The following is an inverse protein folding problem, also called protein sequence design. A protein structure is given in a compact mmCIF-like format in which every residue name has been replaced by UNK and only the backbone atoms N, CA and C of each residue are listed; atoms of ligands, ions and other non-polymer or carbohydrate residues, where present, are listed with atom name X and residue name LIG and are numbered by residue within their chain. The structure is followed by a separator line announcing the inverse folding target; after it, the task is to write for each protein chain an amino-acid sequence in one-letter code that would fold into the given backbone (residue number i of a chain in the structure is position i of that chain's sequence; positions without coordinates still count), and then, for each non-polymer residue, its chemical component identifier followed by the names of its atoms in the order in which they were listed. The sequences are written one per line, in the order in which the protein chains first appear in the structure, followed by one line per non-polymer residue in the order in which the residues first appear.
data_IF_413985076075
#
_entry.id   IF_413985076075
#
_cell.length_a   1.000
_cell.length_b   1.000
_cell.length_c   1.000
_cell.angle_alpha   90.00
_cell.angle_beta   90.00
_cell.angle_gamma   90.00
#
_symmetry.space_group_name_H-M   'P 1'
#
loop_
_entity.id
_entity.type
_entity.pdbx_description
1 polymer ?
#
# COMPACT_ATOMS: atom_id res chain seq x y z
N UNK A 1 17.61 6.10 15.77
CA UNK A 1 16.40 7.12 15.29
C UNK A 1 16.58 6.99 14.47
N UNK A 2 15.96 6.80 13.51
CA UNK A 2 16.16 6.25 12.12
C UNK A 2 15.48 7.69 11.13
N UNK A 3 16.75 7.94 10.17
CA UNK A 3 16.33 8.53 9.13
C UNK A 3 15.23 8.81 8.30
N UNK A 4 14.69 9.67 8.09
CA UNK A 4 13.42 9.33 7.43
C UNK A 4 13.73 9.05 5.93
N UNK A 5 12.95 8.26 5.19
CA UNK A 5 13.18 8.12 3.56
C UNK A 5 13.15 9.65 3.20
N UNK A 6 13.68 10.00 1.74
CA UNK A 6 13.50 11.72 1.60
C UNK A 6 11.81 11.94 1.02
N UNK A 7 11.16 10.32 0.54
CA UNK A 7 9.83 10.77 0.38
C UNK A 7 9.25 11.09 1.66
N UNK A 8 9.23 10.70 3.24
CA UNK A 8 8.81 10.71 4.47
C UNK A 8 8.99 12.59 4.89
N UNK A 9 10.19 12.89 4.51
CA UNK A 9 10.37 14.64 4.13
C UNK A 9 9.18 15.58 4.06
N UNK A 10 8.53 16.42 5.61
CA UNK A 10 7.31 17.00 5.43
C UNK A 10 6.12 16.24 5.15
N UNK A 11 6.20 14.85 5.68
CA UNK A 11 5.00 13.84 5.49
C UNK A 11 4.24 14.51 6.62
N UNK A 12 4.96 14.62 7.76
CA UNK A 12 3.59 14.66 8.41
C UNK A 12 2.55 16.60 8.53
N UNK A 13 3.73 17.73 7.99
CA UNK A 13 2.87 18.82 7.32
C UNK A 13 1.72 18.17 6.63
N UNK A 14 2.08 17.54 5.28
CA UNK A 14 0.95 16.66 4.28
C UNK A 14 -0.17 16.30 4.58
N UNK A 15 0.54 15.34 5.65
CA UNK A 15 -0.58 15.02 6.78
C UNK A 15 -2.02 15.69 7.51
N UNK A 16 -1.58 16.54 8.01
CA UNK A 16 -2.21 18.07 8.66
C UNK A 16 -3.17 18.66 7.56
N UNK A 17 -2.44 18.30 6.82
CA UNK A 17 -3.56 19.01 5.36
C UNK A 17 -4.61 18.25 4.82
N UNK A 18 -3.55 17.01 4.61
CA UNK A 18 -4.47 15.74 4.38
C UNK A 18 -6.33 15.01 4.90
N UNK A 19 -5.30 15.23 6.54
CA UNK A 19 -6.38 14.24 6.97
C UNK A 19 -7.53 14.86 7.45
N UNK A 20 -8.89 14.36 6.95
CA UNK A 20 -9.97 15.40 7.33
C UNK A 20 -10.90 16.06 6.00
N UNK A 21 -9.94 16.28 4.98
CA UNK A 21 -11.03 17.43 4.44
C UNK A 21 -11.71 16.59 3.03
N UNK A 22 -12.56 16.04 3.19
CA UNK A 22 -13.07 15.26 2.36
C UNK A 22 -14.45 15.71 1.70
N UNK A 23 -14.01 17.01 1.08
CA UNK A 23 -14.98 17.64 0.53
C UNK A 23 -15.49 16.64 -1.02
N UNK A 24 -17.18 16.79 -0.35
CA UNK A 24 -17.63 16.47 -1.79
C UNK A 24 -17.62 14.41 -2.01
N UNK A 25 -16.65 14.27 -1.13
CA UNK A 25 -16.62 12.72 -0.65
C UNK A 25 -17.08 12.05 0.04
N UNK A 26 -17.45 11.13 0.05
CA UNK A 26 -18.41 10.16 1.42
C UNK A 26 -17.18 9.08 1.23
N UNK A 27 -16.67 8.89 2.73
CA UNK A 27 -15.84 7.93 2.60
C UNK A 27 -16.54 7.07 3.81
N UNK A 28 -16.22 5.41 3.71
CA UNK A 28 -16.29 4.54 4.53
C UNK A 28 -15.34 3.22 4.61
N UNK A 29 -14.20 3.62 5.57
CA UNK A 29 -13.29 2.68 5.74
C UNK A 29 -13.52 1.53 6.88
N UNK A 30 -13.36 0.39 6.48
CA UNK A 30 -13.66 -0.73 7.27
C UNK A 30 -12.32 -1.12 7.08
N UNK A 31 -11.75 -1.84 8.51
CA UNK A 31 -10.52 -2.49 8.48
C UNK A 31 -10.86 -3.38 10.04
N UNK A 32 -10.40 -4.52 9.56
CA UNK A 32 -11.02 -5.95 9.85
C UNK A 32 -9.69 -6.43 10.56
N UNK A 33 -9.37 -6.74 11.65
CA UNK A 33 -8.11 -7.70 11.63
C UNK A 33 -8.50 -9.21 12.12
N UNK A 34 -8.59 -10.03 11.20
CA UNK A 34 -8.71 -11.40 11.35
C UNK A 34 -7.27 -12.27 11.99
N UNK A 35 -7.90 -13.17 12.91
CA UNK A 35 -7.05 -13.98 13.18
C UNK A 35 -5.44 -13.85 13.31
N UNK A 36 -4.85 -13.23 14.17
CA UNK A 36 -3.37 -13.22 14.71
C UNK A 36 -2.10 -12.88 12.85
N UNK A 37 -2.73 -13.08 11.95
CA UNK A 37 -1.59 -12.70 10.48
C UNK A 37 -2.25 -12.01 9.19
N UNK A 38 -3.93 -12.02 9.33
CA UNK A 38 -4.51 -11.96 8.41
C UNK A 38 -5.09 -10.28 8.75
N UNK A 39 -4.50 -9.40 8.39
CA UNK A 39 -5.06 -8.30 8.18
C UNK A 39 -6.15 -7.69 6.66
N UNK A 40 -7.15 -7.57 6.78
CA UNK A 40 -8.33 -7.25 6.12
C UNK A 40 -8.52 -5.81 6.11
N UNK A 41 -8.41 -4.60 5.14
CA UNK A 41 -8.91 -3.33 4.74
C UNK A 41 -10.15 -3.54 3.99
N UNK A 42 -11.39 -3.07 4.37
CA UNK A 42 -12.47 -2.63 2.62
C UNK A 42 -12.65 -0.94 2.75
N UNK A 43 -11.68 -0.33 1.53
CA UNK A 43 -12.00 0.70 1.67
C UNK A 43 -13.64 1.07 0.47
N UNK A 44 -14.15 1.57 0.89
CA UNK A 44 -15.05 2.70 -0.15
C UNK A 44 -15.49 3.80 0.04
N UNK A 45 -15.19 4.22 -1.22
CA UNK A 45 -15.22 6.11 -1.50
C UNK A 45 -16.16 6.22 -2.58
N UNK A 46 -17.37 6.97 -2.21
CA UNK A 46 -18.06 7.38 -3.23
C UNK A 46 -18.04 9.10 -3.51
N UNK A 47 -17.71 9.55 -4.33
CA UNK A 47 -17.71 10.91 -5.04
C UNK A 47 -18.79 11.27 -5.46
N UNK A 48 -19.78 12.13 -4.04
CA UNK A 48 -20.86 13.25 -4.71
C UNK A 48 -20.68 13.80 -5.81
N UNK A 49 -19.83 14.45 -6.14
CA UNK A 49 -19.69 15.58 -7.52
C UNK A 49 -19.63 14.94 -9.04
N UNK A 50 -18.94 13.61 -8.94
CA UNK A 50 -18.90 12.88 -10.32
C UNK A 50 -19.66 11.62 -10.14
N UNK A 51 -20.88 11.69 -9.18
CA UNK A 51 -21.78 9.98 -8.64
C UNK A 51 -20.75 8.86 -9.12
N UNK A 52 -19.61 8.76 -8.85
CA UNK A 52 -18.86 7.45 -8.83
C UNK A 52 -18.43 6.72 -7.71
N UNK A 53 -18.81 5.72 -7.83
CA UNK A 53 -18.79 4.56 -6.61
C UNK A 53 -17.06 4.05 -6.53
N UNK A 54 -15.99 3.98 -5.85
CA UNK A 54 -14.56 3.37 -5.92
C UNK A 54 -14.62 2.32 -4.71
N UNK A 55 -14.39 1.10 -4.63
CA UNK A 55 -14.07 0.06 -3.67
C UNK A 55 -12.62 -0.25 -4.06
N UNK A 56 -12.31 -0.64 -2.74
CA UNK A 56 -10.88 -1.38 -2.42
C UNK A 56 -10.62 -2.04 -1.55
N UNK A 57 -10.29 -3.45 -1.75
CA UNK A 57 -10.41 -4.22 -0.80
C UNK A 57 -8.60 -4.64 -0.57
N UNK A 58 -7.91 -4.40 0.40
CA UNK A 58 -6.80 -4.64 0.61
C UNK A 58 -6.81 -5.90 1.72
N UNK A 59 -6.04 -7.24 1.12
CA UNK A 59 -5.97 -8.18 2.04
C UNK A 59 -4.53 -8.43 2.02
N UNK A 60 -3.70 -8.77 3.24
CA UNK A 60 -2.35 -8.53 3.74
C UNK A 60 -2.32 -9.70 4.69
N UNK A 61 -1.67 -10.58 4.38
CA UNK A 61 -1.18 -12.01 5.00
C UNK A 61 0.36 -12.08 5.78
N UNK A 62 0.04 -11.99 6.43
CA UNK A 62 1.62 -12.06 7.82
C UNK A 62 2.19 -13.42 7.49
N UNK A 63 3.33 -13.47 7.34
CA UNK A 63 3.96 -14.77 6.94
C UNK A 63 5.23 -15.01 8.19
N UNK A 64 5.69 -15.85 8.57
CA UNK A 64 7.04 -15.89 9.14
C UNK A 64 8.12 -15.13 8.37
N UNK A 65 8.04 -15.98 6.86
CA UNK A 65 9.08 -15.03 5.95
C UNK A 65 8.64 -14.13 5.08
N UNK A 66 7.65 -12.74 5.57
CA UNK A 66 7.20 -11.70 4.62
C UNK A 66 5.63 -11.57 5.35
N UNK A 67 4.87 -10.67 4.25
CA UNK A 67 3.64 -10.65 3.99
C UNK A 67 3.18 -10.80 2.14
N UNK A 68 2.18 -11.26 2.28
CA UNK A 68 1.60 -11.24 0.43
C UNK A 68 0.49 -10.51 1.27
N UNK A 69 0.68 -9.04 -0.04
CA UNK A 69 -0.65 -8.26 -0.32
C UNK A 69 -1.01 -9.11 -1.61
N UNK A 70 -2.53 -8.40 -1.31
CA UNK A 70 -3.66 -8.90 -2.28
C UNK A 70 -4.70 -7.65 -2.56
N UNK A 71 -4.54 -6.33 -3.38
CA UNK A 71 -5.71 -5.58 -3.18
C UNK A 71 -6.18 -6.04 -4.64
N UNK A 72 -7.74 -5.77 -4.49
CA UNK A 72 -8.58 -5.49 -6.00
C UNK A 72 -9.43 -4.21 -5.35
N UNK A 73 -9.79 -4.00 -6.92
CA UNK A 73 -10.64 -1.88 -7.00
C UNK A 73 -11.91 -2.73 -8.19
N UNK A 74 -12.75 -2.43 -7.24
CA UNK A 74 -14.33 -2.12 -8.33
C UNK A 74 -14.16 -2.30 -9.71
N UNK A 75 -13.02 -1.71 -10.61
CA UNK A 75 -12.41 -1.67 -11.67
C UNK A 75 -11.86 -2.01 -11.80
N UNK A 76 -11.87 -3.71 -11.33
CA UNK A 76 -11.33 -4.64 -12.19
C UNK A 76 -10.21 -5.05 -11.83
N UNK A 77 -9.41 -3.49 -11.10
CA UNK A 77 -7.90 -4.01 -11.62
C UNK A 77 -7.66 -5.18 -9.85
N UNK A 78 -6.55 -6.41 -10.26
CA UNK A 78 -6.43 -6.92 -9.44
C UNK A 78 -4.36 -6.48 -8.85
N UNK A 79 -4.30 -6.44 -7.67
CA UNK A 79 -2.74 -6.49 -7.30
C UNK A 79 -2.55 -7.65 -5.92
N UNK A 80 -1.15 -8.01 -7.17
CA UNK A 80 -0.60 -9.04 -6.31
C UNK A 80 0.77 -8.57 -5.63
N UNK A 81 1.31 -8.79 -4.49
CA UNK A 81 2.26 -7.83 -3.66
C UNK A 81 2.95 -9.03 -3.11
N UNK A 82 4.37 -9.32 -3.12
CA UNK A 82 5.25 -9.56 -1.34
C UNK A 82 5.62 -8.69 -0.69
N UNK A 83 6.02 -8.94 0.54
CA UNK A 83 7.01 -8.03 0.79
C UNK A 83 7.86 -8.63 2.13
N UNK A 84 8.91 -9.05 2.02
CA UNK A 84 10.42 -9.57 2.27
C UNK A 84 10.93 -8.44 3.68
N UNK A 85 10.76 -8.49 4.74
CA UNK A 85 10.90 -7.46 6.12
C UNK A 85 12.27 -8.16 6.78
N UNK A 86 13.50 -7.63 6.47
CA UNK A 86 15.18 -8.10 7.29
C UNK A 86 15.53 -9.22 7.09
N UNK A 87 14.58 -10.26 6.49
CA UNK A 87 15.04 -11.62 6.19
C UNK A 87 16.43 -12.18 5.49
N UNK A 88 17.14 -11.24 4.67
CA UNK A 88 17.84 -11.97 4.01
C UNK A 88 19.05 -10.96 4.51
N UNK A 89 19.08 -9.83 5.04
CA UNK A 89 19.48 -8.87 5.37
C UNK A 89 19.21 -7.58 6.61
N UNK A 90 19.18 -7.48 7.65
CA UNK A 90 18.53 -6.77 8.71
C UNK A 90 18.86 -4.94 8.14
N UNK A 91 18.11 -4.73 8.52
CA UNK A 91 17.43 -2.92 7.48
C UNK A 91 17.10 -3.37 6.07
N UNK A 92 17.25 -4.56 5.50
CA UNK A 92 17.04 -4.44 4.03
C UNK A 92 14.92 -5.10 3.87
N UNK A 93 14.34 -4.40 3.25
CA UNK A 93 12.98 -4.68 2.83
C UNK A 93 13.08 -4.73 1.40
N UNK A 94 12.50 -5.71 1.11
CA UNK A 94 12.02 -6.15 -0.35
C UNK A 94 10.47 -5.81 -0.85
N UNK A 95 9.78 -5.42 -2.16
CA UNK A 95 8.74 -5.12 -1.97
C UNK A 95 8.55 -5.59 -3.32
N UNK A 96 8.03 -6.39 -3.97
CA UNK A 96 7.28 -7.08 -5.11
C UNK A 96 5.83 -6.63 -5.42
N UNK A 97 5.59 -6.13 -6.03
CA UNK A 97 4.00 -5.65 -7.02
C UNK A 97 3.83 -5.46 -7.96
N UNK A 98 2.46 -6.83 -8.41
CA UNK A 98 2.33 -6.91 -10.01
C UNK A 98 0.74 -6.65 -9.82
N UNK A 99 1.05 -5.85 -10.55
CA UNK A 99 -1.35 -5.24 -11.20
C UNK A 99 -1.37 -6.09 -12.32
N UNK A 100 -2.63 -5.99 -12.54
CA UNK A 100 -3.16 -6.88 -13.88
C UNK A 100 -4.46 -6.35 -13.98
N UNK A 101 -5.21 -5.84 -14.72
CA UNK A 101 -6.49 -5.76 -15.29
C UNK A 101 -7.21 -6.36 -16.76
N UNK A 102 -7.77 -7.33 -16.29
CA UNK A 102 -8.40 -7.86 -16.94
C UNK A 102 -9.31 -7.38 -18.28
N UNK A 103 -9.60 -6.56 -17.60
CA UNK A 103 -10.85 -5.57 -19.17
C UNK A 103 -9.87 -4.82 -20.16
N UNK A 104 -8.60 -4.01 -19.54
CA UNK A 104 -7.92 -3.40 -20.51
C UNK A 104 -6.40 -4.54 -20.75
N UNK A 105 -6.32 -5.86 -19.82
CA UNK A 105 -4.96 -6.09 -20.31
C UNK A 105 -3.74 -6.03 -19.76
N UNK A 106 -3.93 -4.75 -19.56
CA UNK A 106 -3.12 -4.37 -18.87
C UNK A 106 -2.49 -5.08 -17.65
N UNK A 107 -0.71 -4.60 -17.80
CA UNK A 107 -0.10 -5.39 -16.52
C UNK A 107 0.92 -4.72 -16.05
N UNK A 108 1.32 -4.31 -15.17
CA UNK A 108 2.34 -3.95 -14.27
C UNK A 108 3.44 -4.49 -13.37
N UNK A 109 4.83 -4.74 -13.31
CA UNK A 109 5.00 -5.00 -12.22
C UNK A 109 6.21 -4.32 -11.41
N UNK A 110 6.40 -3.82 -10.23
CA UNK A 110 6.94 -3.07 -9.72
C UNK A 110 7.54 -3.82 -8.71
N UNK A 111 9.19 -3.58 -8.59
CA UNK A 111 9.87 -4.60 -7.52
C UNK A 111 10.95 -3.45 -6.58
N UNK A 112 11.08 -3.20 -5.99
CA UNK A 112 11.29 -1.85 -5.13
C UNK A 112 12.51 -3.00 -3.88
N UNK A 113 13.51 -2.31 -3.25
CA UNK A 113 14.32 -2.60 -2.76
C UNK A 113 14.32 -1.21 -1.73
N UNK A 114 14.45 -1.56 -0.27
CA UNK A 114 14.02 -0.18 0.87
C UNK A 114 15.38 -0.99 1.79
N UNK A 115 16.18 -0.22 2.05
CA UNK A 115 17.71 -0.08 2.92
C UNK A 115 17.12 1.20 3.81
N UNK A 116 17.26 1.17 5.41
CA UNK A 116 17.69 1.67 6.08
C UNK A 116 18.31 1.38 7.39
N UNK A 117 19.25 2.01 8.01
CA UNK A 117 19.90 1.93 8.95
C UNK A 117 19.93 3.24 9.47
N UNK A 118 20.80 3.58 11.14
CA UNK A 118 20.45 4.54 12.01
C UNK A 118 21.46 5.68 11.08
N UNK A 119 22.26 5.97 9.94
CA UNK A 119 22.51 6.92 9.29
C UNK A 119 22.33 7.29 8.22
N UNK A 120 21.49 6.16 7.02
CA UNK A 120 21.31 6.18 5.95
C UNK A 120 19.75 5.62 5.64
N UNK A 121 19.34 6.05 4.60
CA UNK A 121 17.50 5.34 4.23
C UNK A 121 17.92 5.74 2.98
N UNK A 122 17.95 4.79 1.91
CA UNK A 122 18.17 4.40 0.75
C UNK A 122 16.73 3.57 0.57
N UNK A 123 16.42 4.04 -0.78
CA UNK A 123 15.40 2.78 -1.95
C UNK A 123 15.69 3.12 -3.14
N UNK A 124 15.70 1.67 -4.16
CA UNK A 124 15.86 1.61 -5.06
C UNK A 124 14.23 1.15 -5.67
N UNK A 125 13.26 1.40 -6.91
CA UNK A 125 12.46 0.89 -7.13
C UNK A 125 12.08 0.52 -8.21
N UNK A 126 12.07 0.36 -9.25
CA UNK A 126 11.65 -0.47 -11.18
C UNK A 126 10.23 -0.76 -11.03
N UNK A 127 9.57 0.03 -11.90
CA UNK A 127 8.34 0.20 -12.50
C UNK A 127 8.16 -0.23 -14.01
#
# INVERSE_FOLDING_TARGET
MEVPSFADLGGRVRDVFKTGFHHGTGLINIKTKSVKRLEMMSDATLNFAESKFNGLMETKYKANAGALLLKWTTEGVLHLGCEFNGLLIKGVDLLSECSYNPETAAKSVKAGSKFANEKINAGCEIC
#
